data_IF_744020231319
#
_entry.id   IF_744020231319
#
_cell.length_a   1.000
_cell.length_b   1.000
_cell.length_c   1.000
_cell.angle_alpha   90.00
_cell.angle_beta   90.00
_cell.angle_gamma   90.00
#
_symmetry.space_group_name_H-M   'P 1'
#
loop_
_entity.id
_entity.type
_entity.pdbx_description
1 polymer ?
#
# COMPACT_ATOMS: atom_id res chain seq x y z
N UNK A 1 38.16 49.92 -41.45
CA UNK A 1 37.14 48.94 -40.87
C UNK A 1 35.55 49.63 -40.25
N UNK A 2 35.31 49.48 -41.37
CA UNK A 2 33.81 50.33 -41.15
C UNK A 2 33.27 50.36 -39.67
N UNK A 3 32.68 51.12 -38.99
CA UNK A 3 31.80 50.60 -37.37
C UNK A 3 30.69 49.70 -37.94
N UNK A 4 29.65 49.70 -38.96
CA UNK A 4 28.91 48.92 -39.58
C UNK A 4 29.38 47.32 -39.69
N UNK A 5 30.82 47.24 -40.08
CA UNK A 5 31.20 45.94 -40.27
C UNK A 5 31.56 45.02 -38.96
N UNK A 6 31.83 46.01 -37.70
CA UNK A 6 32.22 45.41 -36.57
C UNK A 6 30.48 45.24 -35.73
N UNK A 7 29.57 46.03 -35.97
CA UNK A 7 28.17 45.84 -35.38
C UNK A 7 27.78 44.67 -35.95
N UNK A 8 28.11 44.44 -37.51
CA UNK A 8 27.33 43.03 -37.52
C UNK A 8 28.02 41.65 -37.23
N UNK A 9 29.24 41.95 -37.31
CA UNK A 9 30.18 40.28 -36.38
C UNK A 9 30.05 40.88 -34.99
N UNK A 10 29.53 41.53 -34.06
CA UNK A 10 29.10 41.11 -32.73
C UNK A 10 27.55 40.74 -32.79
N UNK A 11 26.29 40.81 -33.52
CA UNK A 11 25.24 40.57 -33.97
C UNK A 11 25.28 39.48 -34.15
N UNK A 12 26.02 38.81 -35.03
CA UNK A 12 26.69 37.18 -35.91
C UNK A 12 26.93 36.10 -34.04
N UNK A 13 27.92 37.20 -33.73
CA UNK A 13 28.18 36.43 -32.14
C UNK A 13 27.68 36.17 -31.03
N UNK A 14 26.63 36.69 -30.93
CA UNK A 14 25.25 36.99 -30.19
C UNK A 14 24.18 35.43 -30.89
N UNK A 15 23.73 35.87 -32.00
CA UNK A 15 23.47 34.86 -32.80
C UNK A 15 23.67 33.72 -32.44
N UNK A 16 25.51 33.49 -32.51
CA UNK A 16 25.80 32.10 -32.59
C UNK A 16 25.76 31.07 -30.66
N UNK A 17 25.66 32.57 -29.84
CA UNK A 17 25.49 31.62 -29.04
C UNK A 17 23.59 31.87 -28.71
N UNK A 18 23.66 30.69 -29.94
CA UNK A 18 22.05 29.93 -29.64
C UNK A 18 21.70 29.71 -28.51
N UNK A 19 20.86 30.13 -27.63
CA UNK A 19 20.64 28.81 -26.32
C UNK A 19 20.56 27.82 -26.57
N UNK A 20 21.49 26.68 -26.25
CA UNK A 20 21.25 25.19 -26.28
C UNK A 20 20.52 24.89 -25.16
N UNK A 21 18.66 25.48 -25.58
CA UNK A 21 17.97 24.97 -24.54
C UNK A 21 17.95 23.27 -24.74
N UNK A 22 18.24 22.61 -24.24
CA UNK A 22 18.25 21.10 -24.51
C UNK A 22 16.96 21.11 -23.37
N UNK A 23 15.77 21.44 -23.96
CA UNK A 23 14.24 20.82 -23.92
C UNK A 23 14.75 19.14 -22.92
N UNK A 24 14.49 19.32 -21.71
CA UNK A 24 14.42 18.30 -20.50
C UNK A 24 13.36 17.56 -21.49
N UNK A 25 13.80 16.25 -21.75
CA UNK A 25 13.01 15.29 -22.31
C UNK A 25 11.94 14.72 -20.92
N UNK A 26 10.56 14.69 -21.29
CA UNK A 26 9.57 14.23 -19.92
C UNK A 26 9.63 12.71 -20.29
N UNK A 27 9.79 12.06 -19.44
CA UNK A 27 9.23 10.44 -19.75
C UNK A 27 8.54 10.10 -18.56
N UNK A 28 6.97 9.75 -19.23
CA UNK A 28 5.82 9.69 -18.33
C UNK A 28 6.07 7.71 -18.50
N UNK A 29 5.60 7.65 -17.47
CA UNK A 29 5.16 5.85 -17.12
C UNK A 29 6.60 5.30 -17.61
N UNK A 30 8.06 4.93 -17.31
CA UNK A 30 8.92 4.64 -17.82
C UNK A 30 9.09 3.02 -17.32
N UNK A 31 9.35 2.46 -17.81
CA UNK A 31 9.25 0.93 -17.59
C UNK A 31 10.56 0.65 -17.21
N UNK A 32 10.97 0.69 -15.89
CA UNK A 32 12.00 -0.14 -14.84
C UNK A 32 12.09 -0.96 -14.62
N UNK A 33 13.28 -1.67 -15.56
CA UNK A 33 13.70 -2.83 -15.15
C UNK A 33 14.80 -3.12 -14.38
N UNK A 34 14.89 -4.05 -13.73
CA UNK A 34 15.38 -4.21 -12.58
C UNK A 34 17.19 -4.82 -12.74
N UNK A 35 17.42 -5.19 -13.93
CA UNK A 35 18.46 -5.97 -14.45
C UNK A 35 19.19 -4.60 -15.13
N UNK A 36 18.31 -3.31 -15.22
CA UNK A 36 19.38 -2.31 -15.69
C UNK A 36 20.12 -2.21 -14.42
N UNK A 37 21.24 -1.20 -14.54
CA UNK A 37 22.35 -0.59 -13.36
C UNK A 37 21.60 0.47 -13.38
N UNK A 38 21.74 0.79 -11.90
CA UNK A 38 20.59 1.87 -10.97
C UNK A 38 21.48 3.11 -11.87
N UNK A 39 20.89 3.98 -12.00
CA UNK A 39 20.74 5.22 -12.24
C UNK A 39 20.25 6.16 -11.00
N UNK A 40 20.81 7.50 -10.16
CA UNK A 40 20.67 8.26 -9.50
C UNK A 40 19.92 9.56 -10.32
N UNK A 41 18.37 9.79 -9.56
CA UNK A 41 18.07 10.78 -9.78
C UNK A 41 17.70 11.70 -8.81
N UNK A 42 17.51 13.19 -8.47
CA UNK A 42 17.18 13.69 -8.02
C UNK A 42 15.33 14.12 -8.02
N UNK A 43 14.89 13.08 -6.63
CA UNK A 43 13.31 12.80 -5.90
C UNK A 43 12.47 14.78 -5.85
N UNK A 44 11.89 14.81 -7.21
CA UNK A 44 11.44 16.31 -6.91
C UNK A 44 9.81 16.30 -6.78
N UNK A 45 9.09 15.06 -6.36
CA UNK A 45 8.19 14.71 -6.09
C UNK A 45 7.35 13.28 -6.04
N UNK A 46 6.83 13.48 -5.00
CA UNK A 46 5.80 11.86 -4.45
C UNK A 46 4.30 13.03 -4.41
N UNK A 47 3.82 11.59 -4.86
CA UNK A 47 2.03 11.48 -4.78
C UNK A 47 1.70 10.61 -4.03
N UNK A 48 0.52 10.56 -3.80
CA UNK A 48 -0.05 9.10 -3.02
C UNK A 48 -1.53 9.55 -3.04
N UNK A 49 -2.20 8.23 -3.94
CA UNK A 49 -3.15 7.54 -3.45
C UNK A 49 -3.77 5.96 -3.37
N UNK A 50 -5.19 6.09 -3.13
CA UNK A 50 -5.68 4.79 -3.32
C UNK A 50 -5.95 4.55 -1.84
N UNK A 51 -6.56 5.67 -0.80
CA UNK A 51 -6.51 5.17 0.71
C UNK A 51 -7.22 6.88 1.14
N UNK A 52 -7.93 6.79 1.61
CA UNK A 52 -8.99 8.18 2.15
C UNK A 52 -8.50 8.40 4.09
N UNK A 53 -8.90 9.75 3.78
CA UNK A 53 -8.77 9.63 5.95
C UNK A 53 -6.95 10.05 6.54
N UNK A 54 -6.54 10.30 5.16
CA UNK A 54 -5.19 10.37 5.79
C UNK A 54 -4.57 11.76 4.89
N UNK A 55 -3.74 12.92 5.44
CA UNK A 55 -2.82 13.64 4.87
C UNK A 55 -1.77 12.88 4.15
N UNK A 56 -1.22 13.32 2.92
CA UNK A 56 -0.29 12.88 1.94
C UNK A 56 1.19 12.84 2.62
N UNK A 57 1.13 14.02 3.66
CA UNK A 57 2.59 14.16 3.83
C UNK A 57 2.66 13.10 5.23
N UNK A 58 1.79 12.65 5.58
CA UNK A 58 1.80 11.19 6.63
C UNK A 58 1.83 9.83 6.24
N UNK A 59 1.56 9.75 5.02
CA UNK A 59 1.66 9.01 4.08
C UNK A 59 3.44 8.74 3.41
N UNK A 60 3.51 10.08 3.37
CA UNK A 60 4.61 10.01 2.71
C UNK A 60 5.46 9.94 3.35
N UNK A 61 5.46 10.24 4.86
CA UNK A 61 6.49 10.55 6.16
C UNK A 61 6.85 8.78 6.32
N UNK A 62 5.95 8.14 6.38
CA UNK A 62 5.57 6.44 6.55
C UNK A 62 7.08 6.06 5.44
N UNK A 63 6.77 5.98 4.26
CA UNK A 63 7.98 5.78 3.54
C UNK A 63 8.95 6.10 3.49
N UNK A 64 9.64 7.14 4.17
CA UNK A 64 10.73 7.83 4.79
C UNK A 64 11.95 8.05 3.39
N UNK A 65 11.02 8.63 2.53
CA UNK A 65 11.44 9.24 1.35
C UNK A 65 11.01 10.77 1.34
N UNK A 66 12.19 11.51 0.96
CA UNK A 66 11.70 12.84 0.78
C UNK A 66 12.02 13.63 -0.56
N UNK A 67 11.36 14.85 -0.33
CA UNK A 67 11.63 15.38 -1.66
C UNK A 67 13.17 16.17 -1.79
N UNK A 68 13.52 16.35 -2.83
CA UNK A 68 15.42 16.83 -2.64
C UNK A 68 16.20 15.92 -2.44
N UNK A 69 15.65 14.64 -1.68
CA UNK A 69 17.14 13.73 -1.80
C UNK A 69 17.30 13.09 -3.08
N UNK A 70 18.63 12.46 -3.48
CA UNK A 70 18.56 11.25 -4.20
C UNK A 70 18.92 10.39 -4.30
N UNK A 71 18.02 9.62 -5.09
CA UNK A 71 17.30 7.97 -5.14
C UNK A 71 18.08 7.51 -6.73
N UNK A 72 18.74 5.78 -6.14
CA UNK A 72 18.95 5.49 -7.33
C UNK A 72 18.14 4.48 -7.78
N UNK A 73 16.97 4.36 -9.00
CA UNK A 73 16.42 3.55 -9.45
C UNK A 73 17.07 3.14 -10.79
N UNK A 74 16.54 1.63 -10.89
CA UNK A 74 16.01 0.56 -9.31
C UNK A 74 16.67 0.75 -8.23
N UNK A 75 16.65 0.83 -7.00
CA UNK A 75 17.54 0.88 -5.67
C UNK A 75 16.76 1.11 -4.41
N UNK A 76 17.64 0.40 -3.54
CA UNK A 76 16.96 -0.03 -2.04
C UNK A 76 16.10 1.12 -1.29
N UNK A 77 16.20 2.60 -2.04
CA UNK A 77 15.23 3.35 -0.82
C UNK A 77 13.93 3.29 -1.39
N UNK A 78 13.60 2.93 -2.26
CA UNK A 78 12.58 2.50 -2.72
C UNK A 78 11.62 0.95 -1.71
N UNK A 79 12.50 -0.34 -2.40
CA UNK A 79 12.53 -1.49 -1.67
C UNK A 79 12.14 -1.31 -0.02
N UNK A 80 13.03 -0.14 0.45
CA UNK A 80 12.73 -0.01 2.09
C UNK A 80 11.64 0.60 2.25
N UNK A 81 10.62 1.76 1.89
CA UNK A 81 9.64 2.53 1.15
C UNK A 81 8.54 1.30 1.40
N UNK A 82 8.33 0.25 0.43
CA UNK A 82 7.63 -0.60 0.37
C UNK A 82 8.00 -0.93 1.72
N UNK A 83 8.72 -1.80 2.18
CA UNK A 83 9.35 -2.42 3.73
C UNK A 83 8.46 -1.80 4.65
N UNK A 84 8.94 -0.54 4.91
CA UNK A 84 7.99 0.49 6.22
C UNK A 84 6.44 0.44 6.14
N UNK A 85 6.04 0.60 4.97
CA UNK A 85 4.49 0.67 4.92
C UNK A 85 4.03 -1.20 5.28
N UNK A 86 4.82 -1.83 4.79
CA UNK A 86 3.84 -3.33 5.31
C UNK A 86 4.51 -3.48 6.68
N UNK A 87 5.25 -2.97 7.57
CA UNK A 87 6.17 -2.87 8.79
C UNK A 87 4.58 -2.47 9.40
N UNK A 88 4.19 -1.56 9.35
CA UNK A 88 2.70 -0.79 9.16
C UNK A 88 1.79 -1.35 9.99
N UNK A 89 1.31 -2.12 8.60
CA UNK A 89 0.22 -2.99 8.85
C UNK A 89 -0.82 -2.25 8.83
N UNK A 90 -0.97 -1.49 8.00
CA UNK A 90 -2.34 -0.48 8.02
C UNK A 90 -3.03 -0.97 6.48
N UNK A 91 -1.92 -1.25 5.51
CA UNK A 91 -2.17 -1.78 4.57
C UNK A 91 -2.06 -2.67 3.99
N UNK A 92 -2.92 -3.20 2.85
CA UNK A 92 -3.25 -4.55 2.61
C UNK A 92 -2.54 -4.64 1.37
N UNK A 93 -2.30 -3.52 0.26
CA UNK A 93 -1.58 -3.60 -0.49
C UNK A 93 -0.41 -2.58 -0.94
N UNK A 94 0.49 -2.16 -1.71
CA UNK A 94 1.59 -1.03 -1.70
C UNK A 94 2.01 -1.42 -2.51
N UNK A 95 2.18 -0.07 -3.43
CA UNK A 95 2.98 -0.54 -4.89
C UNK A 95 3.30 1.31 -5.16
N UNK A 96 4.65 1.30 -5.55
CA UNK A 96 5.18 2.86 -6.02
C UNK A 96 5.66 2.28 -7.35
N UNK A 97 5.73 3.19 -8.41
CA UNK A 97 5.63 3.63 -9.88
C UNK A 97 6.48 4.74 -9.34
N UNK A 98 7.84 4.51 -10.65
CA UNK A 98 8.35 5.87 -11.35
C UNK A 98 7.13 6.83 -12.22
N UNK A 99 6.37 7.57 -11.92
CA UNK A 99 5.06 8.25 -12.39
C UNK A 99 5.96 9.02 -13.71
N UNK A 100 7.21 9.47 -13.86
CA UNK A 100 7.87 10.68 -15.08
C UNK A 100 9.47 10.51 -14.34
N UNK A 101 10.14 10.85 -15.42
CA UNK A 101 11.38 11.10 -15.63
C UNK A 101 11.78 12.57 -15.95
N UNK A 102 12.03 13.77 -15.93
CA UNK A 102 12.49 14.65 -16.46
C UNK A 102 13.93 15.17 -16.26
N UNK A 103 14.83 14.83 -17.27
CA UNK A 103 16.18 15.14 -17.05
C UNK A 103 16.98 13.86 -15.49
N UNK A 104 16.97 14.92 -14.87
CA UNK A 104 17.71 14.22 -13.60
C UNK A 104 17.06 14.12 -12.62
N UNK A 105 16.00 14.70 -12.33
CA UNK A 105 14.39 14.63 -12.17
C UNK A 105 13.38 13.57 -12.23
N UNK A 106 13.58 12.66 -10.92
CA UNK A 106 12.28 11.64 -10.80
C UNK A 106 10.93 12.07 -10.04
N UNK A 107 9.62 11.40 -10.60
CA UNK A 107 8.49 11.96 -9.91
C UNK A 107 7.82 10.31 -9.04
N UNK A 108 7.54 10.44 -7.98
CA UNK A 108 7.36 8.61 -7.93
C UNK A 108 5.54 8.93 -7.29
N UNK A 109 5.07 8.05 -7.60
CA UNK A 109 3.42 7.75 -7.18
C UNK A 109 3.47 6.48 -6.22
N UNK A 110 2.93 6.38 -5.09
CA UNK A 110 2.76 5.43 -3.93
C UNK A 110 1.15 5.32 -4.12
N UNK A 111 0.99 3.92 -4.61
CA UNK A 111 -0.45 3.51 -4.36
C UNK A 111 -0.07 2.74 -3.08
N UNK A 112 -1.71 2.99 -2.38
CA UNK A 112 -1.90 2.07 -1.00
C UNK A 112 -3.01 2.13 -1.27
N UNK A 113 -3.21 0.50 -0.62
CA UNK A 113 -4.93 0.50 -0.29
C UNK A 113 -4.96 -0.16 1.20
N UNK A 114 -5.48 0.53 1.97
CA UNK A 114 -5.96 0.46 3.58
C UNK A 114 -6.68 -0.74 3.74
N UNK A 115 -6.34 -1.57 4.66
CA UNK A 115 -7.11 -3.23 5.57
C UNK A 115 -8.16 -2.70 5.72
N UNK A 116 -9.28 -3.83 5.47
CA UNK A 116 -10.59 -3.13 5.28
C UNK A 116 -11.23 -3.62 7.02
N UNK A 117 -12.02 -2.76 7.71
CA UNK A 117 -12.07 -3.13 8.93
C UNK A 117 -13.74 -3.64 9.04
N UNK A 118 -13.60 -4.05 10.05
CA UNK A 118 -14.71 -4.97 10.78
C UNK A 118 -16.13 -4.53 10.92
N UNK A 119 -16.88 -4.20 10.06
CA UNK A 119 -18.12 -3.66 10.49
C UNK A 119 -19.19 -4.70 11.11
N UNK A 120 -19.16 -5.90 11.13
CA UNK A 120 -20.50 -7.10 11.43
C UNK A 120 -19.74 -8.21 11.46
N UNK A 121 -19.99 -8.92 12.75
CA UNK A 121 -19.61 -10.32 13.03
C UNK A 121 -20.79 -10.56 13.55
N UNK A 122 -21.11 -11.93 12.36
CA UNK A 122 -22.04 -13.26 12.75
C UNK A 122 -21.93 -14.62 13.01
N UNK A 123 -22.64 -15.22 13.82
CA UNK A 123 -21.99 -16.04 14.55
C UNK A 123 -23.41 -17.14 14.37
N UNK A 124 -22.91 -18.12 13.54
CA UNK A 124 -24.16 -18.57 12.90
C UNK A 124 -23.78 -20.40 13.28
N UNK A 125 -24.80 -21.28 13.93
CA UNK A 125 -24.89 -22.56 14.85
C UNK A 125 -24.04 -22.67 16.20
N UNK A 126 -24.49 -21.76 16.63
CA UNK A 126 -23.83 -21.21 18.01
C UNK A 126 -25.20 -21.21 18.74
N UNK A 127 -25.35 -21.35 20.16
CA UNK A 127 -26.16 -20.99 21.17
C UNK A 127 -25.64 -19.61 21.68
N UNK A 128 -26.78 -18.56 22.66
CA UNK A 128 -25.60 -17.64 23.54
C UNK A 128 -24.50 -17.53 24.07
N UNK A 129 -24.78 -18.55 24.63
CA UNK A 129 -23.64 -18.58 26.09
C UNK A 129 -22.19 -19.31 24.90
N UNK A 130 -22.20 -20.17 23.84
CA UNK A 130 -21.48 -20.33 23.08
C UNK A 130 -20.70 -19.04 22.45
N UNK A 131 -21.25 -18.00 22.02
CA UNK A 131 -21.20 -17.17 21.12
C UNK A 131 -20.32 -16.14 22.16
N UNK A 132 -21.26 -15.82 23.66
CA UNK A 132 -20.39 -15.19 24.29
C UNK A 132 -18.75 -15.73 24.83
N UNK A 133 -18.61 -16.85 24.85
CA UNK A 133 -17.18 -17.59 24.76
C UNK A 133 -16.48 -17.25 23.53
N UNK A 134 -17.47 -17.30 22.68
CA UNK A 134 -16.15 -17.16 21.27
C UNK A 134 -15.58 -15.75 21.14
N UNK A 135 -16.68 -14.67 21.33
CA UNK A 135 -16.03 -13.49 21.34
C UNK A 135 -15.40 -12.68 22.54
N UNK A 136 -15.21 -13.48 23.56
CA UNK A 136 -13.85 -13.67 24.51
C UNK A 136 -12.78 -14.01 23.52
N UNK A 137 -12.39 -15.56 23.29
CA UNK A 137 -11.48 -16.33 23.15
C UNK A 137 -10.80 -15.50 21.68
N UNK A 138 -11.68 -15.14 20.84
CA UNK A 138 -11.49 -15.01 19.37
C UNK A 138 -10.40 -13.93 19.17
N UNK A 139 -11.14 -12.98 20.40
CA UNK A 139 -10.03 -11.71 19.99
C UNK A 139 -10.86 -10.29 19.08
N UNK A 140 -11.63 -10.51 18.62
CA UNK A 140 -11.94 -10.33 17.04
C UNK A 140 -13.31 -8.96 17.39
N UNK A 141 -13.17 -8.24 17.12
CA UNK A 141 -13.72 -6.65 17.55
C UNK A 141 -13.89 -5.90 16.73
N UNK A 142 -15.37 -5.41 16.19
CA UNK A 142 -16.25 -4.90 15.27
C UNK A 142 -15.29 -3.23 15.11
N UNK A 143 -14.89 -2.61 13.87
CA UNK A 143 -13.83 -1.76 13.93
C UNK A 143 -12.40 -1.76 13.82
N UNK A 144 -12.28 -3.21 14.22
CA UNK A 144 -10.89 -3.89 13.98
C UNK A 144 -10.19 -4.21 12.80
N UNK A 145 -8.87 -4.13 12.61
CA UNK A 145 -8.50 -4.57 11.20
C UNK A 145 -8.52 -5.59 10.57
N UNK A 146 -8.80 -6.68 9.43
CA UNK A 146 -8.58 -8.00 9.53
C UNK A 146 -7.49 -7.94 8.83
N UNK A 147 -6.90 -9.44 8.79
CA UNK A 147 -5.57 -10.00 8.72
C UNK A 147 -5.76 -11.36 8.53
N UNK A 148 -5.21 -12.39 7.18
CA UNK A 148 -5.17 -13.54 6.90
C UNK A 148 -4.92 -14.42 8.39
N UNK A 149 -3.46 -13.97 9.00
CA UNK A 149 -3.43 -14.20 10.44
C UNK A 149 -4.28 -14.50 11.21
N UNK A 150 -4.65 -13.36 11.55
CA UNK A 150 -5.94 -13.33 12.60
C UNK A 150 -7.22 -14.43 12.23
N UNK A 151 -7.94 -14.59 10.31
CA UNK A 151 -8.96 -15.48 10.77
C UNK A 151 -8.44 -16.79 10.75
N UNK A 152 -7.30 -17.33 10.47
CA UNK A 152 -6.51 -18.29 10.88
C UNK A 152 -6.11 -18.62 12.44
N UNK A 153 -6.13 -18.06 12.97
CA UNK A 153 -5.91 -18.01 14.55
C UNK A 153 -7.24 -18.45 15.03
N UNK A 154 -7.88 -17.63 14.76
CA UNK A 154 -9.69 -17.70 14.92
C UNK A 154 -9.73 -18.77 15.02
N UNK A 155 -9.84 -19.18 13.57
CA UNK A 155 -10.31 -20.56 13.03
C UNK A 155 -9.92 -22.31 13.92
N UNK A 156 -8.50 -21.88 14.13
CA UNK A 156 -7.87 -23.05 15.44
C UNK A 156 -8.54 -23.01 16.25
N UNK A 157 -8.36 -21.77 17.13
CA UNK A 157 -8.95 -21.43 18.43
C UNK A 157 -10.59 -21.51 18.61
N UNK A 158 -10.96 -21.45 17.78
CA UNK A 158 -12.56 -21.84 17.54
C UNK A 158 -13.15 -23.31 17.55
N UNK A 159 -12.22 -23.99 16.66
CA UNK A 159 -12.19 -25.13 16.66
C UNK A 159 -11.62 -25.87 18.30
N UNK A 160 -10.63 -25.58 18.60
CA UNK A 160 -10.10 -25.91 19.59
C UNK A 160 -11.04 -26.23 20.69
N UNK A 161 -11.76 -25.08 20.83
CA UNK A 161 -12.89 -24.52 22.04
C UNK A 161 -13.88 -26.02 21.85
N UNK A 162 -14.36 -26.04 20.58
CA UNK A 162 -15.45 -27.29 20.25
C UNK A 162 -15.16 -28.38 20.67
N UNK A 163 -13.59 -28.90 20.30
CA UNK A 163 -12.68 -30.13 20.47
C UNK A 163 -12.67 -30.30 22.17
N UNK A 164 -12.55 -29.62 23.02
CA UNK A 164 -12.69 -29.36 24.72
C UNK A 164 -13.74 -29.61 24.91
N UNK A 165 -14.97 -29.71 24.13
CA UNK A 165 -16.31 -29.30 24.77
C UNK A 165 -16.79 -30.82 24.43
N UNK A 166 -16.03 -31.55 23.51
CA UNK A 166 -16.21 -33.11 23.18
C UNK A 166 -16.86 -32.71 21.45
N UNK A 167 -17.46 -31.83 20.93
CA UNK A 167 -17.83 -31.89 19.57
C UNK A 167 -16.18 -32.33 18.66
N UNK A 168 -15.72 -33.10 18.49
CA UNK A 168 -14.81 -34.06 17.81
C UNK A 168 -14.56 -33.50 16.55
N UNK A 169 -15.83 -33.39 15.66
CA UNK A 169 -15.86 -33.43 14.27
C UNK A 169 -16.59 -31.98 14.26
N UNK A 170 -16.66 -31.46 14.97
CA UNK A 170 -16.74 -29.86 14.03
C UNK A 170 -16.41 -29.18 13.35
N UNK A 171 -16.85 -28.66 12.29
CA UNK A 171 -16.63 -27.32 11.64
C UNK A 171 -16.40 -25.99 11.57
N UNK A 172 -15.37 -25.26 11.70
CA UNK A 172 -15.78 -23.87 11.59
C UNK A 172 -15.29 -23.41 10.48
N UNK A 173 -15.71 -22.11 9.88
CA UNK A 173 -15.54 -21.86 8.90
C UNK A 173 -15.69 -20.28 8.94
N UNK A 174 -14.87 -19.15 9.01
CA UNK A 174 -14.63 -18.20 8.83
C UNK A 174 -14.54 -17.31 7.66
N UNK A 175 -15.88 -16.44 6.75
CA UNK A 175 -15.98 -16.11 5.97
C UNK A 175 -15.57 -14.31 5.87
N UNK A 176 -14.90 -13.93 5.31
CA UNK A 176 -15.26 -12.70 5.04
C UNK A 176 -16.05 -12.27 3.76
N UNK A 177 -16.95 -10.92 3.63
CA UNK A 177 -17.79 -10.77 2.06
C UNK A 177 -17.91 -9.00 2.85
N UNK A 178 -17.51 -8.16 1.53
CA UNK A 178 -17.50 -7.08 1.84
C UNK A 178 -18.63 -6.46 2.24
N UNK A 179 -18.75 -5.39 3.17
CA UNK A 179 -19.45 -4.39 3.42
C UNK A 179 -20.21 -3.61 2.38
N UNK A 180 -21.37 -3.54 1.74
CA UNK A 180 -21.63 -2.85 0.94
C UNK A 180 -22.16 -1.51 1.48
N UNK A 181 -22.69 -1.10 2.45
CA UNK A 181 -23.40 -0.40 2.98
C UNK A 181 -21.84 0.85 3.46
N UNK A 182 -20.55 0.38 3.53
CA UNK A 182 -19.97 1.04 4.16
C UNK A 182 -18.29 0.84 3.42
N UNK A 183 -17.83 1.79 2.82
CA UNK A 183 -16.31 1.77 2.59
C UNK A 183 -15.46 1.19 2.93
N UNK A 184 -14.44 0.02 2.57
CA UNK A 184 -13.32 -0.42 3.17
C UNK A 184 -13.54 -0.98 4.70
N UNK A 185 -15.00 -1.55 4.33
CA UNK A 185 -15.60 -2.68 5.69
C UNK A 185 -15.75 -3.95 5.11
N UNK A 186 -16.28 -4.49 6.17
CA UNK A 186 -15.85 -6.10 5.68
C UNK A 186 -17.06 -6.89 7.16
N UNK A 187 -18.00 -7.88 6.56
CA UNK A 187 -18.52 -8.50 7.17
C UNK A 187 -17.42 -9.97 7.85
N UNK A 188 -17.84 -10.54 8.83
CA UNK A 188 -17.73 -11.73 9.19
C UNK A 188 -18.01 -12.10 9.61
N UNK A 189 -18.20 -13.60 8.43
CA UNK A 189 -19.43 -14.80 9.19
C UNK A 189 -18.62 -16.25 9.62
N UNK A 190 -19.13 -16.17 10.97
CA UNK A 190 -18.30 -17.73 11.52
C UNK A 190 -19.39 -18.48 11.80
N UNK A 191 -18.79 -19.33 10.98
CA UNK A 191 -20.21 -20.67 10.59
C UNK A 191 -19.65 -22.18 11.52
N UNK A 192 -20.32 -22.44 12.10
CA UNK A 192 -20.26 -23.54 13.45
C UNK A 192 -20.97 -24.54 12.93
N UNK A 193 -20.51 -26.32 12.71
CA UNK A 193 -21.63 -27.48 12.55
C UNK A 193 -20.70 -27.76 13.41
N UNK A 194 -20.95 -28.43 14.35
CA UNK A 194 -21.07 -28.94 15.80
C UNK A 194 -21.15 -30.51 15.40
N UNK A 195 -21.73 -30.89 14.75
CA UNK A 195 -21.71 -32.64 14.43
C UNK A 195 -21.95 -32.83 15.96
N UNK A 196 -22.06 -34.15 15.76
CA UNK A 196 -22.91 -35.15 17.10
C UNK A 196 -21.95 -35.27 18.06
N UNK A 197 -21.69 -34.56 19.38
CA UNK A 197 -20.70 -35.30 20.58
C UNK A 197 -20.39 -36.37 20.55
N UNK A 198 -19.11 -36.97 20.60
CA UNK A 198 -18.39 -37.81 20.77
C UNK A 198 -18.07 -38.05 22.29
N UNK A 199 -18.60 -39.20 22.71
CA UNK A 199 -18.37 -39.52 24.03
C UNK A 199 -16.96 -40.14 24.07
#
# INVERSE_FOLDING_TARGET
MSNTKKVLILLAFILSFGLQIKAQQKIVNPIISYAANPQTYKLAGISVSGVDGYEDYVLIGISGLSVGQDIEIPGTAITNAVKRYWKHGLFSDVSIAVDSLVGDNAYLHIYLKARPRISTINYNGLKKSEREDMEQKLGIMKGGQITPNMIDRAQILAKKYFDDKGYKDATVQIRQRDDVTAKNQVILDIDVDKKEKKK
#
